data_IF_437523341741
#
_entry.id   IF_437523341741
#
_cell.length_a   1.000
_cell.length_b   1.000
_cell.length_c   1.000
_cell.angle_alpha   90.00
_cell.angle_beta   90.00
_cell.angle_gamma   90.00
#
_symmetry.space_group_name_H-M   'P 1'
#
loop_
_entity.id
_entity.type
_entity.pdbx_description
1 polymer ?
#
# COMPACT_ATOMS: atom_id res chain seq x y z
N UNK A 1 -36.67 -9.54 -3.80
CA UNK A 1 -35.45 -8.47 -4.14
C UNK A 1 -34.42 -8.19 -4.61
N UNK A 2 -34.62 -8.06 -5.97
CA UNK A 2 -33.85 -8.34 -6.84
C UNK A 2 -32.24 -7.50 -6.98
N UNK A 3 -31.17 -7.90 -6.48
CA UNK A 3 -29.94 -7.76 -6.74
C UNK A 3 -29.15 -7.57 -8.04
N UNK A 4 -30.09 -5.90 -8.91
CA UNK A 4 -29.55 -5.42 -9.72
C UNK A 4 -28.58 -4.87 -9.42
N UNK A 5 -27.56 -4.58 -8.65
CA UNK A 5 -26.75 -3.54 -8.99
C UNK A 5 -25.09 -3.89 -9.07
N UNK A 6 -24.45 -2.48 -9.85
CA UNK A 6 -23.43 -2.01 -9.66
C UNK A 6 -22.48 -3.04 -10.35
N UNK A 7 -23.03 -3.97 -11.67
CA UNK A 7 -21.50 -4.11 -12.98
C UNK A 7 -20.42 -2.90 -13.25
N UNK A 8 -21.17 -1.62 -13.03
CA UNK A 8 -20.44 -0.57 -13.39
C UNK A 8 -19.59 -0.61 -13.50
N UNK A 9 -18.52 -0.86 -12.20
CA UNK A 9 -16.96 -0.81 -11.66
C UNK A 9 -15.95 -1.63 -12.29
N UNK A 10 -16.77 -3.40 -13.48
CA UNK A 10 -15.90 -3.78 -14.10
C UNK A 10 -15.79 -3.27 -15.55
N UNK A 11 -14.67 -2.65 -15.57
CA UNK A 11 -14.51 -2.32 -16.75
C UNK A 11 -14.24 -3.20 -17.86
N UNK A 12 -15.71 -3.99 -18.73
CA UNK A 12 -15.72 -4.81 -19.61
C UNK A 12 -14.58 -4.59 -20.82
N UNK A 13 -13.12 -4.79 -20.23
CA UNK A 13 -12.19 -4.69 -21.21
C UNK A 13 -11.75 -6.52 -21.51
N UNK A 14 -12.03 -6.80 -22.85
CA UNK A 14 -11.83 -7.79 -23.48
C UNK A 14 -10.01 -8.02 -22.83
N UNK A 15 -10.07 -9.42 -22.29
CA UNK A 15 -8.42 -10.35 -22.24
C UNK A 15 -7.65 -9.83 -23.47
N UNK A 16 -7.12 -8.80 -23.41
CA UNK A 16 -5.71 -8.52 -24.20
C UNK A 16 -5.24 -9.42 -23.71
N UNK A 17 -4.26 -10.35 -24.86
CA UNK A 17 -3.14 -11.22 -24.19
C UNK A 17 -2.19 -10.61 -23.42
N UNK A 18 -1.73 -11.24 -22.25
CA UNK A 18 -1.01 -10.45 -21.28
C UNK A 18 -0.28 -9.89 -22.23
N UNK A 19 0.16 -8.71 -22.42
CA UNK A 19 0.41 -7.57 -23.43
C UNK A 19 1.77 -7.72 -22.00
N UNK A 20 3.00 -7.67 -22.22
CA UNK A 20 4.21 -7.97 -21.32
C UNK A 20 3.97 -6.30 -20.99
N UNK A 21 4.00 -5.90 -19.87
CA UNK A 21 4.23 -4.23 -19.31
C UNK A 21 5.29 -3.70 -19.87
N UNK A 22 5.69 -2.83 -20.75
CA UNK A 22 6.82 -2.12 -21.63
C UNK A 22 8.21 -2.05 -20.44
N UNK A 23 9.02 -2.76 -20.59
CA UNK A 23 10.12 -2.72 -20.20
C UNK A 23 10.63 -1.15 -19.91
N UNK A 24 11.48 -1.09 -19.29
CA UNK A 24 12.00 0.12 -18.49
C UNK A 24 13.21 0.36 -19.74
N UNK A 25 13.79 1.45 -20.67
CA UNK A 25 14.37 1.66 -21.37
C UNK A 25 15.87 1.41 -21.03
N UNK A 26 16.77 0.70 -21.94
CA UNK A 26 17.37 0.09 -21.70
C UNK A 26 19.08 0.85 -21.11
N UNK A 27 18.78 2.25 -20.84
CA UNK A 27 20.36 2.82 -20.50
C UNK A 27 19.96 3.51 -19.05
N UNK A 28 18.71 3.06 -18.24
CA UNK A 28 18.76 3.64 -16.64
C UNK A 28 18.94 2.66 -15.89
N UNK A 29 19.55 3.44 -14.97
CA UNK A 29 20.06 2.12 -13.70
C UNK A 29 18.92 1.16 -13.45
N UNK A 30 19.55 0.26 -13.15
CA UNK A 30 18.16 -0.40 -12.89
C UNK A 30 16.95 -0.35 -11.47
N UNK A 31 18.45 0.48 -10.72
CA UNK A 31 17.47 1.09 -9.01
C UNK A 31 17.39 2.48 -9.02
N UNK A 32 16.66 2.77 -8.38
CA UNK A 32 16.53 4.26 -8.32
C UNK A 32 16.30 4.38 -6.04
N UNK A 33 18.07 5.03 -6.04
CA UNK A 33 18.53 5.52 -4.57
C UNK A 33 17.30 5.92 -4.00
N UNK A 34 17.06 5.92 -2.35
CA UNK A 34 15.79 6.86 -1.68
C UNK A 34 15.45 7.78 -1.74
N UNK A 35 17.13 8.37 -1.62
CA UNK A 35 17.00 10.29 -1.72
C UNK A 35 16.78 10.79 -3.33
N UNK A 36 16.47 9.78 -4.18
CA UNK A 36 16.86 10.12 -5.25
C UNK A 36 15.16 10.00 -6.19
N UNK A 37 14.29 9.58 -5.03
CA UNK A 37 12.28 8.78 -5.50
C UNK A 37 12.21 9.81 -5.81
N UNK A 38 12.22 10.92 -5.22
CA UNK A 38 11.30 12.42 -4.68
C UNK A 38 11.96 13.12 -5.75
N UNK A 39 12.81 13.64 -6.67
CA UNK A 39 13.08 13.81 -7.76
C UNK A 39 12.35 13.29 -9.17
N UNK A 40 12.97 12.28 -9.25
CA UNK A 40 12.47 11.12 -9.74
C UNK A 40 10.87 11.34 -10.36
N UNK A 41 10.01 11.01 -8.93
CA UNK A 41 8.62 11.16 -9.11
C UNK A 41 8.26 12.60 -9.98
N UNK A 42 8.66 14.11 -9.19
CA UNK A 42 8.69 15.14 -9.79
C UNK A 42 9.27 15.69 -11.06
N UNK A 43 10.06 14.65 -11.66
CA UNK A 43 10.82 15.23 -13.16
C UNK A 43 9.41 15.13 -14.32
N UNK A 44 9.26 16.38 -14.63
CA UNK A 44 8.16 16.06 -15.53
C UNK A 44 8.71 15.08 -16.69
N UNK A 45 9.79 14.61 -17.13
CA UNK A 45 10.16 14.31 -18.45
C UNK A 45 9.53 12.38 -17.74
N UNK A 46 9.20 11.98 -16.21
CA UNK A 46 8.68 11.04 -15.63
C UNK A 46 6.94 10.83 -16.08
N UNK A 47 6.47 12.17 -16.31
CA UNK A 47 5.29 12.25 -15.34
C UNK A 47 4.32 11.21 -16.62
N UNK A 48 4.68 11.26 -17.39
CA UNK A 48 3.68 10.49 -18.56
C UNK A 48 3.84 8.82 -18.39
N UNK A 49 5.08 8.91 -18.27
CA UNK A 49 5.40 7.32 -17.67
C UNK A 49 4.73 6.76 -15.94
N UNK A 50 4.80 7.82 -15.67
CA UNK A 50 4.25 7.56 -14.01
C UNK A 50 2.66 7.41 -14.36
N UNK A 51 2.00 8.41 -14.85
CA UNK A 51 0.28 8.09 -15.37
C UNK A 51 -0.17 6.46 -16.64
N UNK A 52 1.09 6.33 -17.18
CA UNK A 52 1.41 4.95 -17.47
C UNK A 52 1.09 4.16 -16.94
N UNK A 53 1.80 3.95 -15.74
CA UNK A 53 2.21 3.07 -14.59
C UNK A 53 0.35 2.65 -13.67
N UNK A 54 0.03 4.09 -13.50
CA UNK A 54 -1.47 3.74 -12.94
C UNK A 54 -2.19 3.50 -14.11
N UNK A 55 -2.83 4.13 -14.91
CA UNK A 55 -3.23 3.54 -15.89
C UNK A 55 -2.95 1.96 -16.24
N UNK A 56 -1.98 1.24 -16.44
CA UNK A 56 -1.48 0.11 -16.26
C UNK A 56 -2.40 -0.96 -15.51
N UNK A 57 -1.83 -0.61 -14.26
CA UNK A 57 -1.83 -1.20 -12.95
C UNK A 57 -3.35 -1.19 -12.65
N UNK A 58 -4.16 0.01 -12.87
CA UNK A 58 -5.60 0.18 -12.90
C UNK A 58 -6.87 -0.72 -13.53
N UNK A 59 -6.23 -0.90 -14.76
CA UNK A 59 -7.15 -1.55 -15.96
C UNK A 59 -6.65 -3.14 -16.03
N UNK A 60 -5.42 -3.58 -15.48
CA UNK A 60 -5.23 -4.96 -15.79
C UNK A 60 -4.56 -5.79 -14.74
N UNK A 61 -4.15 -5.13 -13.88
CA UNK A 61 -3.70 -6.12 -12.67
C UNK A 61 -4.56 -6.15 -11.58
N UNK A 62 -4.49 -7.42 -11.22
CA UNK A 62 -5.51 -7.83 -10.14
C UNK A 62 -5.68 -7.09 -9.19
N UNK A 63 -4.33 -6.63 -8.73
CA UNK A 63 -3.93 -5.77 -7.09
C UNK A 63 -5.09 -4.80 -7.42
N UNK A 64 -5.83 -4.26 -8.55
CA UNK A 64 -6.96 -2.85 -8.29
C UNK A 64 -8.14 -3.41 -7.86
N UNK A 65 -7.96 -4.46 -7.31
CA UNK A 65 -9.40 -5.22 -6.22
C UNK A 65 -8.94 -4.78 -4.95
N UNK A 66 -7.35 -4.53 -4.67
CA UNK A 66 -7.50 -4.01 -3.18
C UNK A 66 -8.04 -3.11 -2.62
N UNK A 67 -8.36 -2.05 -3.15
CA UNK A 67 -9.63 -0.81 -2.97
C UNK A 67 -10.92 -1.48 -2.84
N UNK A 68 -11.43 -1.94 -3.81
CA UNK A 68 -12.61 -2.28 -4.06
C UNK A 68 -13.22 -3.45 -2.79
N UNK A 69 -12.23 -4.38 -2.14
CA UNK A 69 -12.69 -4.89 -1.03
C UNK A 69 -12.37 -4.48 -0.23
N UNK A 70 -11.50 -3.48 0.31
CA UNK A 70 -11.10 -2.82 1.73
C UNK A 70 -12.12 -1.89 1.49
N UNK A 71 -13.18 -1.47 0.85
CA UNK A 71 -14.33 -0.55 0.89
C UNK A 71 -15.57 -1.30 1.19
N UNK A 72 -15.84 -3.05 1.04
CA UNK A 72 -16.35 -3.52 1.59
C UNK A 72 -16.52 -4.22 2.96
N UNK A 73 -14.67 -3.72 3.61
CA UNK A 73 -14.37 -4.06 4.63
C UNK A 73 -15.20 -3.42 5.65
N UNK A 74 -15.41 -3.63 6.98
CA UNK A 74 -15.47 -2.74 8.27
C UNK A 74 -14.36 -2.05 8.44
N UNK A 75 -14.45 -0.96 8.50
CA UNK A 75 -13.08 -0.06 8.83
C UNK A 75 -12.53 -0.36 10.23
N UNK A 76 -12.68 -0.89 11.36
CA UNK A 76 -12.56 -1.21 12.75
C UNK A 76 -12.47 -2.42 13.46
N UNK A 77 -12.61 -3.23 12.30
CA UNK A 77 -12.19 -4.69 12.41
C UNK A 77 -12.06 -5.67 11.27
N UNK A 78 -11.35 -6.65 11.22
CA UNK A 78 -10.58 -7.33 10.17
C UNK A 78 -12.21 -8.30 9.78
N UNK A 79 -11.80 -8.84 8.17
CA UNK A 79 -13.51 -9.15 7.68
C UNK A 79 -12.80 -10.17 6.32
N UNK A 80 -13.50 -11.05 5.75
CA UNK A 80 -12.87 -11.62 4.76
C UNK A 80 -12.60 -10.77 3.62
N UNK A 81 -13.10 -9.81 3.38
CA UNK A 81 -13.25 -8.86 2.37
C UNK A 81 -11.07 -8.41 2.52
N UNK A 82 -10.82 -8.24 3.60
CA UNK A 82 -9.45 -7.96 3.98
C UNK A 82 -8.37 -8.66 3.34
N UNK A 83 -9.07 -10.24 3.70
CA UNK A 83 -8.07 -11.20 3.19
C UNK A 83 -7.74 -11.21 1.68
N UNK A 84 -9.32 -11.16 1.13
CA UNK A 84 -9.38 -11.07 -0.19
C UNK A 84 -8.49 -9.72 -1.30
N UNK A 85 -8.45 -8.64 -0.23
CA UNK A 85 -8.13 -7.42 -0.82
C UNK A 85 -6.32 -7.68 -1.04
N UNK A 86 -5.50 -8.27 0.40
CA UNK A 86 -4.29 -8.53 0.66
C UNK A 86 -4.11 -9.59 -0.74
N UNK A 87 -4.51 -10.88 -0.87
CA UNK A 87 -4.64 -11.97 -1.33
C UNK A 87 -4.92 -11.20 -3.35
N UNK A 88 -5.54 -10.24 -3.69
CA UNK A 88 -5.05 -9.24 -4.55
C UNK A 88 -3.54 -9.21 -4.96
N UNK A 89 -3.05 -8.52 -3.94
CA UNK A 89 -1.81 -7.85 -3.69
C UNK A 89 -0.82 -9.18 -4.43
N UNK A 90 -0.90 -10.60 -4.37
CA UNK A 90 -0.10 -11.27 -4.87
C UNK A 90 0.97 -12.23 -3.52
N UNK A 91 -0.26 -12.33 -2.29
CA UNK A 91 0.38 -12.79 -1.01
C UNK A 91 -0.97 -13.75 -0.74
N UNK A 92 -0.79 -14.43 -0.31
CA UNK A 92 -1.14 -15.25 1.08
C UNK A 92 -1.78 -15.47 2.48
N UNK A 93 -2.51 -15.74 3.05
CA UNK A 93 -2.84 -15.38 4.39
C UNK A 93 -2.94 -16.64 4.96
N UNK A 94 -2.13 -17.39 5.38
CA UNK A 94 -2.21 -18.51 6.74
C UNK A 94 -3.66 -19.04 6.98
N UNK A 95 -4.32 -19.81 6.54
CA UNK A 95 -5.48 -20.68 6.89
C UNK A 95 -5.92 -20.47 8.29
N UNK A 96 -4.96 -20.71 9.00
CA UNK A 96 -4.95 -20.08 10.53
C UNK A 96 -5.31 -18.74 10.83
N UNK A 97 -4.52 -18.41 10.66
CA UNK A 97 -4.36 -16.43 10.42
C UNK A 97 -5.63 -16.20 9.96
N UNK A 98 -6.63 -16.68 8.85
CA UNK A 98 -7.40 -16.03 8.29
C UNK A 98 -8.76 -16.09 9.16
N UNK A 99 -8.54 -17.31 9.50
CA UNK A 99 -9.73 -17.84 10.76
C UNK A 99 -9.64 -16.99 11.89
N UNK A 100 -8.40 -16.92 12.25
CA UNK A 100 -8.18 -15.67 13.18
C UNK A 100 -8.38 -14.58 13.47
N UNK A 101 -8.12 -13.88 11.89
CA UNK A 101 -8.51 -12.40 11.70
C UNK A 101 -10.07 -12.38 11.60
N UNK A 102 -10.94 -13.15 11.03
CA UNK A 102 -12.35 -13.10 11.10
C UNK A 102 -13.67 -13.33 11.95
N UNK A 103 -12.68 -13.89 12.96
CA UNK A 103 -13.71 -14.57 14.22
C UNK A 103 -12.74 -13.43 15.07
N UNK A 104 -14.08 -13.02 16.36
CA UNK A 104 -13.63 -11.89 17.22
C UNK A 104 -12.72 -12.69 18.14
N UNK A 105 -11.53 -11.46 18.41
CA UNK A 105 -10.42 -11.63 19.23
C UNK A 105 -10.66 -10.54 20.01
N UNK A 106 -10.48 -10.08 21.78
CA UNK A 106 -10.61 -9.29 22.10
C UNK A 106 -9.08 -8.47 22.50
N UNK A 107 -8.45 -8.94 22.39
CA UNK A 107 -6.87 -8.42 22.17
C UNK A 107 -6.80 -7.35 21.28
N UNK A 108 -6.85 -8.61 19.97
CA UNK A 108 -6.79 -7.97 18.43
C UNK A 108 -7.86 -6.45 18.29
N UNK A 109 -8.88 -7.17 18.91
CA UNK A 109 -9.98 -5.95 18.49
C UNK A 109 -10.04 -4.71 19.23
N UNK A 110 -9.11 -4.57 20.50
CA UNK A 110 -8.91 -3.62 21.50
C UNK A 110 -7.68 -2.59 20.68
N UNK A 111 -7.02 -3.98 20.45
CA UNK A 111 -6.00 -3.09 19.81
C UNK A 111 -6.14 -2.11 18.88
N UNK A 112 -6.91 -2.83 17.63
CA UNK A 112 -7.67 -1.80 16.76
C UNK A 112 -8.40 -0.69 16.82
N UNK A 113 -9.56 -0.80 17.64
CA UNK A 113 -9.26 0.85 18.55
C UNK A 113 -9.08 2.00 18.91
N UNK A 114 -8.14 1.09 19.73
CA UNK A 114 -6.82 2.14 20.28
C UNK A 114 -5.86 2.92 18.70
N UNK A 115 -5.76 1.99 17.92
CA UNK A 115 -5.10 2.61 17.22
C UNK A 115 -6.35 3.99 16.24
N UNK A 116 -7.34 2.94 15.82
CA UNK A 116 -8.75 4.09 15.29
C UNK A 116 -8.07 5.26 16.24
N UNK A 117 -8.80 5.50 17.45
CA UNK A 117 -8.50 6.43 18.48
C UNK A 117 -7.40 7.14 18.30
N UNK A 118 -6.43 6.97 18.06
CA UNK A 118 -4.89 7.09 18.19
C UNK A 118 -4.64 7.88 16.91
N UNK A 119 -5.54 7.93 15.75
CA UNK A 119 -5.70 8.37 14.29
C UNK A 119 -6.54 9.06 14.37
N UNK A 120 -7.71 10.19 15.12
CA UNK A 120 -8.34 10.81 14.81
C UNK A 120 -9.77 10.37 14.09
N UNK A 121 -9.73 9.00 14.12
CA UNK A 121 -10.94 8.33 13.25
C UNK A 121 -10.65 8.11 11.62
N UNK A 122 -9.35 8.06 11.39
CA UNK A 122 -9.17 7.84 10.09
C UNK A 122 -8.44 9.23 9.50
N UNK A 123 -8.61 10.59 9.86
CA UNK A 123 -8.09 11.80 9.08
C UNK A 123 -6.67 12.05 9.22
N UNK A 124 -6.20 11.84 9.59
CA UNK A 124 -4.22 11.59 9.86
C UNK A 124 -3.71 10.66 8.50
N UNK A 125 -2.72 11.71 8.40
CA UNK A 125 -2.16 10.59 7.49
C UNK A 125 -0.82 10.22 7.93
N UNK A 126 0.13 9.42 7.19
CA UNK A 126 1.57 9.41 7.38
C UNK A 126 2.45 10.43 8.00
N UNK A 127 2.24 11.22 7.04
CA UNK A 127 3.11 12.97 7.52
C UNK A 127 2.23 13.80 8.54
N UNK A 128 1.13 14.17 9.01
CA UNK A 128 0.54 14.42 9.38
C UNK A 128 0.26 13.93 11.30
N UNK A 129 0.36 12.59 11.04
CA UNK A 129 0.13 12.19 12.69
C UNK A 129 1.78 12.18 13.39
N UNK A 130 1.26 11.96 15.03
CA UNK A 130 2.27 12.54 15.63
C UNK A 130 3.19 10.76 15.49
N UNK A 131 4.97 10.98 15.40
CA UNK A 131 5.36 10.21 14.98
C UNK A 131 5.74 8.38 16.04
N UNK A 132 4.83 8.85 17.31
CA UNK A 132 5.42 8.09 18.06
C UNK A 132 4.11 6.90 17.63
N UNK A 133 3.30 6.98 17.14
CA UNK A 133 2.35 6.13 16.07
C UNK A 133 2.66 5.65 15.04
N UNK A 134 3.82 5.85 14.78
CA UNK A 134 4.36 4.93 13.79
C UNK A 134 4.97 3.64 13.69
N UNK A 135 4.89 2.60 13.07
CA UNK A 135 5.45 1.36 13.15
C UNK A 135 6.98 1.70 12.69
N UNK A 136 8.06 1.57 13.68
CA UNK A 136 9.40 1.97 13.92
C UNK A 136 9.90 0.40 13.76
N UNK A 137 11.46 0.53 13.52
CA UNK A 137 11.89 -0.93 14.06
C UNK A 137 12.30 -0.84 15.34
N UNK A 138 12.48 0.27 16.56
CA UNK A 138 12.68 1.08 17.78
C UNK A 138 10.96 0.55 18.81
N UNK A 139 9.92 0.92 17.64
CA UNK A 139 8.89 1.01 18.41
C UNK A 139 7.90 -0.37 18.33
N UNK A 140 8.65 -1.43 17.18
CA UNK A 140 8.52 -2.58 16.88
C UNK A 140 9.00 -3.53 17.87
N UNK A 141 9.91 -3.66 18.44
CA UNK A 141 11.10 -3.96 19.35
C UNK A 141 10.40 -3.82 20.56
N UNK A 142 10.00 -1.98 21.16
CA UNK A 142 9.78 -2.22 22.52
C UNK A 142 8.09 -2.07 22.69
N UNK A 143 7.47 -2.83 21.45
CA UNK A 143 5.79 -2.94 21.77
C UNK A 143 5.03 -1.28 21.84
N UNK A 144 5.66 -0.26 21.55
CA UNK A 144 5.23 1.13 21.78
C UNK A 144 4.41 1.46 20.86
N UNK A 145 3.10 1.73 21.12
CA UNK A 145 1.85 2.97 20.48
C UNK A 145 1.06 1.47 20.28
N UNK A 146 0.10 2.08 19.98
CA UNK A 146 -1.13 1.03 19.46
C UNK A 146 -0.90 0.31 18.17
N UNK A 147 -0.32 0.87 17.13
CA UNK A 147 -0.26 -0.05 15.47
C UNK A 147 0.92 -0.40 16.09
N UNK A 148 2.09 -0.69 16.61
CA UNK A 148 3.37 -1.42 16.57
C UNK A 148 2.77 -2.40 17.27
N UNK A 149 2.21 -2.74 18.58
CA UNK A 149 1.31 -3.72 18.98
C UNK A 149 0.55 -4.03 18.13
N UNK A 150 -0.23 -3.80 17.43
CA UNK A 150 -1.55 -4.39 16.55
C UNK A 150 -0.33 -5.14 15.11
N UNK A 151 0.83 -4.57 14.93
CA UNK A 151 1.55 -5.13 14.31
C UNK A 151 2.27 -6.60 14.68
N UNK A 152 2.33 -6.15 15.63
CA UNK A 152 2.90 -7.10 16.27
C UNK A 152 2.40 -8.70 16.41
N UNK A 153 1.22 -7.98 17.51
CA UNK A 153 0.02 -8.96 17.28
C UNK A 153 -0.49 -9.98 16.24
N UNK A 154 -0.53 -9.14 14.86
CA UNK A 154 -0.09 -9.59 13.65
C UNK A 154 0.37 -10.82 13.31
N UNK A 155 1.49 -10.14 13.80
CA UNK A 155 3.31 -11.20 13.25
C UNK A 155 3.21 -12.20 14.02
N UNK A 156 2.71 -12.50 15.83
CA UNK A 156 2.59 -13.33 16.20
C UNK A 156 1.50 -14.83 15.99
N UNK A 157 0.88 -14.33 15.09
CA UNK A 157 -0.25 -15.29 14.26
C UNK A 157 1.04 -16.13 12.87
N UNK A 158 1.98 -15.80 12.86
CA UNK A 158 2.77 -16.01 11.84
C UNK A 158 2.44 -15.61 10.79
N UNK A 159 1.92 -14.77 10.46
CA UNK A 159 1.66 -13.84 8.96
C UNK A 159 3.08 -12.83 8.93
N UNK A 160 3.34 -12.94 7.95
CA UNK A 160 5.04 -12.44 7.21
C UNK A 160 4.29 -11.16 7.19
N UNK A 161 5.92 -10.41 7.08
CA UNK A 161 5.86 -8.89 7.67
C UNK A 161 5.46 -8.39 6.54
N UNK A 162 5.29 -8.79 4.52
CA UNK A 162 5.07 -8.10 3.78
C UNK A 162 3.20 -7.90 3.86
N UNK A 163 2.40 -9.27 4.31
CA UNK A 163 1.14 -9.72 4.47
C UNK A 163 0.98 -8.88 5.67
N UNK A 164 1.71 -8.48 7.02
CA UNK A 164 0.98 -7.61 7.82
C UNK A 164 0.99 -6.74 7.63
N UNK A 165 2.06 -6.01 6.69
CA UNK A 165 1.99 -4.92 6.23
C UNK A 165 0.84 -3.88 5.26
N UNK A 166 0.01 -4.95 4.46
CA UNK A 166 -0.78 -5.19 3.35
C UNK A 166 -2.43 -4.78 4.59
N UNK A 167 -2.41 -5.87 5.16
CA UNK A 167 -3.18 -6.01 6.29
C UNK A 167 -3.15 -4.81 6.96
N UNK A 168 -2.17 -4.46 7.48
CA UNK A 168 -2.94 -2.64 8.06
C UNK A 168 -2.71 -1.62 7.02
N UNK A 169 -2.21 -1.74 6.03
CA UNK A 169 -2.44 -0.65 4.76
C UNK A 169 -4.10 -0.99 4.23
N UNK A 170 -4.85 -2.25 4.39
CA UNK A 170 -6.34 -1.73 4.72
C UNK A 170 -6.84 -1.69 5.15
N UNK A 171 -6.39 -1.55 6.47
CA UNK A 171 -7.17 -0.94 7.88
C UNK A 171 -6.75 0.89 7.58
N UNK A 172 -5.58 0.94 7.81
CA UNK A 172 -4.72 2.35 7.90
C UNK A 172 -4.48 3.24 6.48
N UNK A 173 -5.03 3.51 5.58
CA UNK A 173 -4.65 3.47 3.97
C UNK A 173 -4.22 4.93 3.48
N UNK A 174 -4.05 5.79 4.81
CA UNK A 174 -3.72 7.15 4.92
C UNK A 174 -2.30 7.40 5.24
N UNK A 175 -2.28 6.29 6.59
CA UNK A 175 -0.81 5.97 7.48
C UNK A 175 -0.12 4.73 6.96
N UNK A 176 -0.55 3.90 7.07
CA UNK A 176 0.22 2.76 6.04
C UNK A 176 0.87 2.31 5.04
N UNK A 177 1.91 2.45 4.71
CA UNK A 177 2.72 1.99 3.27
C UNK A 177 2.61 0.64 3.35
N UNK A 178 2.64 -0.13 2.30
CA UNK A 178 2.64 -1.11 1.83
C UNK A 178 4.30 -1.65 1.86
N UNK A 179 4.42 -2.26 2.74
CA UNK A 179 6.17 -3.12 2.56
C UNK A 179 6.07 -3.85 1.30
N UNK A 180 6.32 -3.84 0.21
CA UNK A 180 6.80 -4.84 -1.12
C UNK A 180 8.36 -4.88 -1.24
N UNK A 181 8.26 -6.11 -1.29
CA UNK A 181 10.08 -7.01 -1.29
C UNK A 181 10.67 -5.61 -3.02
N UNK A 182 9.70 -6.39 -4.35
CA UNK A 182 10.39 -4.96 -5.48
C UNK A 182 10.68 -3.29 -4.89
N UNK A 183 9.41 -2.86 -4.20
CA UNK A 183 9.75 -1.64 -3.76
C UNK A 183 11.26 -1.42 -2.97
N UNK A 184 11.22 -2.07 -1.88
CA UNK A 184 12.32 -2.28 -1.03
C UNK A 184 13.69 -2.80 -1.74
N UNK A 185 13.78 -3.63 -2.86
CA UNK A 185 14.92 -3.41 -3.79
C UNK A 185 15.50 -2.61 -5.04
N UNK A 186 13.74 -2.04 -5.28
CA UNK A 186 13.82 -0.50 -6.27
C UNK A 186 14.75 0.68 -5.36
N UNK A 187 14.45 0.64 -4.59
CA UNK A 187 14.65 2.22 -3.57
C UNK A 187 16.54 1.71 -2.98
N UNK A 188 16.27 0.64 -2.75
CA UNK A 188 17.84 0.32 -2.12
C UNK A 188 17.67 -0.14 -0.77
N UNK A 189 16.37 -0.01 0.04
CA UNK A 189 15.84 0.21 1.31
C UNK A 189 16.69 -0.98 2.06
N UNK A 190 17.72 -0.74 2.97
CA UNK A 190 18.20 -1.87 3.78
C UNK A 190 17.27 -2.50 5.23
N UNK A 191 17.88 -3.76 5.57
CA UNK A 191 17.09 -4.01 6.32
C UNK A 191 16.92 -3.36 7.86
N UNK A 192 17.77 -2.64 8.28
CA UNK A 192 18.23 -1.58 9.34
C UNK A 192 17.35 -0.46 8.98
N UNK A 193 16.94 0.02 7.89
CA UNK A 193 16.10 1.21 7.31
C UNK A 193 14.82 0.73 8.00
N UNK A 194 14.25 2.19 8.45
CA UNK A 194 13.36 2.84 9.10
C UNK A 194 12.04 2.98 7.52
N UNK A 195 11.57 1.80 7.25
CA UNK A 195 10.59 2.11 6.15
C UNK A 195 9.72 3.77 6.10
N UNK A 196 9.31 3.45 7.69
CA UNK A 196 7.90 4.00 7.86
C UNK A 196 8.29 5.66 7.88
N UNK A 197 9.58 5.66 8.90
CA UNK A 197 10.06 7.24 8.52
C UNK A 197 10.63 7.30 7.04
N UNK A 198 11.45 6.92 6.82
CA UNK A 198 11.63 7.01 5.01
C UNK A 198 10.58 7.70 4.47
N UNK A 199 9.43 6.60 4.27
CA UNK A 199 8.22 7.51 3.28
C UNK A 199 7.81 8.36 4.11
N UNK A 200 7.64 8.65 5.28
CA UNK A 200 7.14 9.74 5.57
C UNK A 200 7.76 11.54 5.79
N UNK A 201 9.40 11.41 5.29
CA UNK A 201 9.96 12.14 4.73
C UNK A 201 9.88 12.79 3.64
N UNK A 202 9.41 11.72 2.48
CA UNK A 202 9.43 12.05 1.17
C UNK A 202 8.16 13.03 1.20
N UNK A 203 7.06 12.95 2.07
CA UNK A 203 5.92 14.13 2.08
C UNK A 203 6.31 15.33 3.25
N UNK A 204 6.92 15.07 3.63
CA UNK A 204 7.28 16.53 4.59
C UNK A 204 8.82 17.23 4.50
N UNK A 205 9.57 17.09 3.85
CA UNK A 205 10.30 17.78 3.47
C UNK A 205 10.17 18.53 2.18
N UNK A 206 9.45 19.70 2.32
CA UNK A 206 8.58 20.08 0.98
C UNK A 206 8.35 21.48 0.63
N UNK A 207 9.29 22.40 -0.34
CA UNK A 207 8.62 23.21 -0.93
C UNK A 207 7.57 23.04 -2.26
N UNK A 208 7.46 21.05 -2.80
CA UNK A 208 6.03 21.02 -3.52
C UNK A 208 5.65 20.03 -2.83
N UNK A 209 4.65 20.42 -2.35
CA UNK A 209 3.75 18.72 -1.78
C UNK A 209 3.66 17.91 -2.14
N UNK A 210 4.11 16.87 -2.18
CA UNK A 210 4.30 15.50 -3.02
C UNK A 210 2.70 14.89 -2.80
N UNK A 211 1.85 14.96 -2.05
CA UNK A 211 0.81 14.64 -1.64
C UNK A 211 0.20 15.28 -2.89
N UNK A 212 -0.04 16.48 -3.13
CA UNK A 212 -0.83 17.42 -3.99
C UNK A 212 -0.21 16.76 -5.32
N UNK A 213 0.83 16.85 -5.85
CA UNK A 213 1.30 16.08 -6.91
C UNK A 213 0.84 14.53 -7.35
N UNK A 214 0.82 13.73 -6.46
CA UNK A 214 0.27 12.62 -6.61
C UNK A 214 -1.28 12.68 -6.70
N UNK A 215 -1.97 13.54 -6.27
CA UNK A 215 -3.55 13.91 -6.10
C UNK A 215 -3.39 14.21 -7.55
N UNK A 216 -2.97 14.89 -8.22
CA UNK A 216 -3.00 15.28 -9.68
C UNK A 216 -3.04 14.43 -10.85
N UNK A 217 -2.56 13.54 -10.49
CA UNK A 217 -2.30 12.31 -11.17
C UNK A 217 -3.49 12.03 -12.00
N UNK A 218 -3.35 11.64 -13.54
CA UNK A 218 -5.15 11.78 -14.27
C UNK A 218 -5.18 9.76 -13.71
N UNK A 219 -5.78 9.64 -13.39
CA UNK A 219 -6.69 8.00 -13.09
C UNK A 219 -7.38 7.59 -14.27
N UNK A 220 -7.96 6.50 -14.45
CA UNK A 220 -8.32 6.08 -15.30
C UNK A 220 -10.08 6.31 -14.96
N UNK A 221 -11.14 6.56 -15.71
CA UNK A 221 -12.28 6.77 -15.46
C UNK A 221 -13.30 5.65 -14.55
N UNK A 222 -13.60 5.96 -13.83
CA UNK A 222 -14.83 4.79 -12.74
C UNK A 222 -13.46 3.79 -12.01
N UNK A 223 -12.51 4.68 -11.53
CA UNK A 223 -11.31 3.99 -10.42
C UNK A 223 -11.85 4.45 -9.09
N UNK A 224 -11.90 3.49 -8.58
CA UNK A 224 -11.83 3.78 -6.92
C UNK A 224 -11.04 4.83 -6.62
N UNK A 225 -11.17 6.06 -5.51
CA UNK A 225 -10.21 6.91 -4.88
C UNK A 225 -9.12 6.14 -4.45
N UNK A 226 -7.90 6.77 -4.62
CA UNK A 226 -6.47 6.21 -3.72
C UNK A 226 -6.01 7.28 -3.24
N UNK A 227 -5.49 6.75 -1.92
CA UNK A 227 -5.16 7.76 -1.08
C UNK A 227 -3.87 8.13 -1.80
N UNK A 228 -3.08 9.19 -1.73
CA UNK A 228 -1.72 9.42 -2.62
C UNK A 228 -0.33 8.59 -1.86
N UNK A 229 -0.76 7.92 -0.83
CA UNK A 229 0.46 6.81 -0.21
C UNK A 229 0.21 5.55 -1.18
N UNK A 230 -1.25 5.56 -1.77
CA UNK A 230 -1.95 3.89 -2.20
C UNK A 230 -1.62 4.27 -3.54
N UNK A 231 -1.21 5.64 -4.37
CA UNK A 231 -0.56 6.04 -5.88
C UNK A 231 0.78 6.03 -5.38
N UNK A 232 1.49 6.09 -4.89
CA UNK A 232 3.02 6.05 -4.63
C UNK A 232 3.17 4.85 -4.48
N UNK A 233 2.80 3.76 -3.65
CA UNK A 233 3.07 1.96 -4.05
C UNK A 233 2.58 1.96 -5.19
N UNK A 234 1.80 2.26 -5.91
CA UNK A 234 1.44 1.20 -7.71
C UNK A 234 2.48 1.83 -8.17
N UNK A 235 2.82 2.97 -8.29
CA UNK A 235 3.80 3.93 -9.10
C UNK A 235 5.29 3.15 -9.00
N UNK A 236 5.68 2.78 -7.42
CA UNK A 236 7.13 2.38 -7.28
C UNK A 236 6.71 0.99 -7.55
N UNK A 237 6.05 0.34 -7.05
CA UNK A 237 5.81 -1.19 -7.72
C UNK A 237 5.77 -1.65 -9.23
N UNK A 238 4.91 -0.50 -9.96
CA UNK A 238 4.77 -0.58 -11.96
C UNK A 238 6.57 -0.10 -11.86
N UNK A 239 7.02 0.51 -11.39
CA UNK A 239 8.43 1.00 -12.02
C UNK A 239 9.68 -0.29 -11.13
N UNK A 240 9.47 -0.91 -10.11
CA UNK A 240 9.91 -2.05 -10.39
C UNK A 240 9.98 -2.95 -11.09
N UNK A 241 8.81 -3.54 -11.47
CA UNK A 241 8.23 -4.06 -12.49
C UNK A 241 9.16 -3.99 -13.89
N UNK A 242 8.93 -2.57 -14.36
CA UNK A 242 9.53 -2.29 -15.85
C UNK A 242 11.09 -2.68 -15.68
N UNK A 243 11.62 -2.17 -14.21
CA UNK A 243 13.13 -2.02 -14.24
C UNK A 243 13.52 -3.87 -14.29
N UNK A 244 12.85 -4.57 -14.11
CA UNK A 244 13.31 -6.32 -13.88
C UNK A 244 13.70 -6.24 -12.87
N UNK A 245 13.38 -5.70 -11.57
CA UNK A 245 13.92 -5.82 -10.08
C UNK A 245 13.79 -7.57 -9.57
N UNK A 246 14.63 -7.57 -9.18
CA UNK A 246 14.43 -9.43 -8.94
C UNK A 246 14.40 -9.39 -7.39
N UNK A 247 13.85 -10.52 -6.81
CA UNK A 247 13.74 -10.57 -5.26
C UNK A 247 14.72 -11.53 -5.03
N UNK A 248 15.66 -11.62 -4.39
CA UNK A 248 16.24 -12.83 -4.05
C UNK A 248 15.52 -13.69 -3.07
#
# INVERSE_FOLDING_TARGET
>A
MTLERDNAWIPKVKPRQRDTYPPAKSDQSITIPFEKIRDWLLDKGNKSRIEDHLDWYLRYYDGRFFEYFVQRSNQTRFTPWDILAVESLSVSVPTKASKWLVEPDQDRDRLMDKAWAALGDGDETLWSCNETLLITNKSTQNGSGALAQLYSCLRNQKIGPVTTSKLLAAKFPKVIPIRDSRIVALLEIQPKDDLWSMFRKLFIDDDISLERYLDQLTLPQGTVELTALRRLDIILWMEANARNIQIG
#
